data_IF_875874577048
#
_entry.id   IF_875874577048
#
_cell.length_a   1.000
_cell.length_b   1.000
_cell.length_c   1.000
_cell.angle_alpha   90.00
_cell.angle_beta   90.00
_cell.angle_gamma   90.00
#
_symmetry.space_group_name_H-M   'P 1'
#
loop_
_entity.id
_entity.type
_entity.pdbx_description
1 polymer ?
#
# COMPACT_ATOMS: atom_id res chain seq x y z
N UNK A 1 9.25 20.95 13.50
CA UNK A 1 8.67 20.87 12.10
C UNK A 1 9.49 20.03 11.03
N UNK A 2 8.27 19.75 10.06
CA UNK A 2 8.69 18.91 8.50
C UNK A 2 9.20 20.45 8.10
N UNK A 3 10.54 20.21 7.36
CA UNK A 3 10.43 21.54 6.32
C UNK A 3 10.07 20.95 5.11
N UNK A 4 9.47 20.08 4.55
CA UNK A 4 8.75 19.59 3.18
C UNK A 4 7.51 18.88 3.29
N UNK A 5 6.93 19.47 2.18
CA UNK A 5 5.41 19.18 2.17
C UNK A 5 5.31 17.93 1.75
N UNK A 6 4.84 17.11 1.79
CA UNK A 6 4.03 15.39 1.60
C UNK A 6 4.44 15.13 0.10
N UNK A 7 5.75 14.56 -0.54
CA UNK A 7 5.99 14.69 -1.44
C UNK A 7 5.32 12.83 -2.25
N UNK A 8 4.45 12.10 -1.69
CA UNK A 8 3.96 10.93 -2.01
C UNK A 8 3.35 11.13 -3.50
N UNK A 9 3.67 10.46 -4.42
CA UNK A 9 3.30 10.63 -5.98
C UNK A 9 2.29 10.40 -5.82
N UNK A 10 0.93 10.87 -6.69
CA UNK A 10 -0.47 10.70 -7.06
C UNK A 10 -0.69 9.60 -8.07
N UNK A 11 -1.76 9.57 -9.14
CA UNK A 11 -1.77 9.52 -10.29
C UNK A 11 -1.93 10.48 -11.64
N UNK A 12 -2.47 11.73 -10.68
CA UNK A 12 -2.27 13.00 -11.26
C UNK A 12 -1.38 13.95 -11.47
N UNK A 13 -0.47 13.92 -10.31
CA UNK A 13 0.67 14.62 -10.04
C UNK A 13 1.84 13.37 -9.65
N UNK A 14 2.70 13.28 -10.64
CA UNK A 14 4.00 12.35 -11.22
C UNK A 14 5.17 12.60 -9.95
N UNK A 15 5.13 11.58 -9.63
CA UNK A 15 6.75 12.14 -8.85
C UNK A 15 8.07 11.73 -10.41
N UNK A 16 8.92 12.55 -10.43
CA UNK A 16 9.90 12.66 -11.26
C UNK A 16 10.79 11.69 -10.85
N UNK A 17 10.84 10.48 -11.55
CA UNK A 17 11.91 9.58 -11.45
C UNK A 17 13.32 9.44 -12.20
N UNK A 18 14.11 8.57 -11.69
CA UNK A 18 15.55 8.47 -12.73
C UNK A 18 14.37 7.78 -14.03
N UNK A 19 13.91 6.63 -14.34
CA UNK A 19 13.25 6.14 -15.64
C UNK A 19 11.87 6.93 -15.95
N UNK A 20 11.68 8.62 -15.78
CA UNK A 20 10.55 8.92 -16.14
C UNK A 20 9.17 9.39 -15.04
N UNK A 21 8.31 9.39 -15.13
CA UNK A 21 7.10 9.67 -14.30
C UNK A 21 6.95 8.41 -13.54
N UNK A 22 6.84 8.48 -12.11
CA UNK A 22 6.07 7.69 -11.06
C UNK A 22 4.61 8.06 -10.59
N UNK A 23 3.60 7.38 -11.30
CA UNK A 23 2.16 7.08 -10.63
C UNK A 23 1.85 6.15 -9.69
N UNK A 24 1.46 6.77 -8.74
CA UNK A 24 0.71 5.99 -7.73
C UNK A 24 -0.93 5.80 -7.51
N UNK A 25 -1.46 4.68 -8.02
CA UNK A 25 -2.67 4.94 -7.80
C UNK A 25 -3.26 4.12 -6.73
N UNK A 26 -3.95 4.79 -5.95
CA UNK A 26 -4.97 3.85 -5.04
C UNK A 26 -6.08 3.13 -5.05
N UNK A 27 -5.62 2.13 -4.61
CA UNK A 27 -6.75 0.94 -4.87
C UNK A 27 -7.13 0.37 -3.39
N UNK A 28 -8.33 1.30 -2.86
CA UNK A 28 -9.34 1.21 -1.75
C UNK A 28 -9.58 -0.38 -1.52
N UNK A 29 -8.67 -1.12 -0.68
CA UNK A 29 -8.96 -2.62 0.31
C UNK A 29 -8.06 -3.40 -0.89
N UNK A 30 -7.60 -2.51 -1.85
CA UNK A 30 -6.95 -3.84 -2.47
C UNK A 30 -7.71 -4.19 -3.68
N UNK A 31 -8.68 -4.48 -4.13
CA UNK A 31 -9.87 -4.76 -4.90
C UNK A 31 -9.83 -3.93 -6.44
N UNK A 32 -9.76 -5.22 -7.28
CA UNK A 32 -9.95 -4.65 -8.47
C UNK A 32 -10.54 -5.26 -9.60
N UNK A 33 -11.58 -5.03 -10.09
CA UNK A 33 -12.78 -5.54 -10.98
C UNK A 33 -11.76 -6.04 -12.41
N UNK A 34 -12.12 -7.24 -13.13
CA UNK A 34 -11.40 -7.74 -14.27
C UNK A 34 -10.63 -6.42 -15.35
N UNK A 35 -12.03 -5.51 -15.55
CA UNK A 35 -11.74 -4.57 -16.12
C UNK A 35 -11.01 -3.52 -15.59
N UNK A 36 -11.02 -3.04 -14.22
CA UNK A 36 -10.31 -1.84 -14.02
C UNK A 36 -8.75 -2.66 -13.73
N UNK A 37 -8.47 -4.02 -13.63
CA UNK A 37 -7.23 -4.58 -13.60
C UNK A 37 -6.56 -3.99 -14.98
N UNK A 38 -7.64 -4.46 -15.81
CA UNK A 38 -6.82 -4.79 -17.62
C UNK A 38 -6.49 -3.11 -17.86
N UNK A 39 -7.12 -2.04 -17.10
CA UNK A 39 -7.01 -0.73 -16.99
C UNK A 39 -5.74 -0.23 -16.95
N UNK A 40 -5.40 -1.02 -15.94
CA UNK A 40 -3.75 -0.47 -14.89
C UNK A 40 -2.94 -1.31 -16.35
N UNK A 41 -3.30 -2.59 -16.83
CA UNK A 41 -2.25 -3.34 -17.29
C UNK A 41 -1.90 -2.79 -18.37
N UNK A 42 -3.18 -2.58 -19.22
CA UNK A 42 -2.75 -1.97 -20.41
C UNK A 42 -2.22 -0.64 -20.16
N UNK A 43 -2.54 0.56 -19.35
CA UNK A 43 -1.83 1.50 -18.87
C UNK A 43 -0.58 1.42 -18.51
N UNK A 44 0.17 0.36 -17.99
CA UNK A 44 1.24 0.18 -17.63
C UNK A 44 2.14 -0.46 -19.00
N UNK A 45 1.18 -1.09 -19.97
CA UNK A 45 2.22 -1.55 -21.19
C UNK A 45 2.37 -0.52 -22.13
N UNK A 46 1.54 0.47 -22.14
CA UNK A 46 0.98 1.24 -23.62
C UNK A 46 2.17 2.57 -23.37
N UNK A 47 1.66 3.20 -21.72
CA UNK A 47 2.53 4.12 -21.38
C UNK A 47 3.37 4.34 -20.23
N UNK A 48 3.98 3.08 -19.72
CA UNK A 48 4.55 3.21 -18.78
C UNK A 48 5.96 1.99 -19.16
N UNK A 49 6.79 1.42 -18.05
CA UNK A 49 7.79 0.44 -18.20
C UNK A 49 7.22 -1.01 -18.24
N UNK A 50 6.02 -1.28 -18.78
CA UNK A 50 5.43 -2.51 -18.72
C UNK A 50 5.44 -3.39 -17.44
N UNK A 51 5.21 -2.78 -16.69
CA UNK A 51 5.23 -2.90 -15.23
C UNK A 51 4.10 -3.01 -14.39
N UNK A 52 3.51 -3.30 -13.66
CA UNK A 52 2.73 -2.78 -12.16
C UNK A 52 3.50 -3.53 -11.21
N UNK A 53 4.25 -2.37 -10.10
CA UNK A 53 5.00 -2.12 -9.11
C UNK A 53 3.41 -2.17 -7.75
N UNK A 54 3.94 -3.12 -6.91
CA UNK A 54 2.89 -3.29 -5.75
C UNK A 54 3.24 -2.86 -4.82
N UNK A 55 2.63 -2.12 -3.76
CA UNK A 55 3.03 -1.72 -2.62
C UNK A 55 3.07 -2.42 -1.13
N UNK A 56 3.51 -1.83 -0.21
CA UNK A 56 2.82 -2.24 0.78
C UNK A 56 1.55 -1.51 1.68
N UNK A 57 0.80 -0.82 0.77
CA UNK A 57 -0.17 -0.47 1.21
C UNK A 57 -1.48 -0.93 0.18
N UNK A 58 -1.15 -1.89 -0.57
CA UNK A 58 -2.32 -2.71 -1.34
C UNK A 58 -2.60 -1.24 -3.06
N UNK A 59 -1.80 -0.81 -2.90
CA UNK A 59 -1.70 0.15 -4.24
C UNK A 59 -0.69 0.01 -5.43
N UNK A 60 -1.27 0.35 -6.43
CA UNK A 60 -0.72 0.30 -7.50
C UNK A 60 0.80 1.14 -8.01
N UNK A 61 2.06 1.14 -8.89
CA UNK A 61 2.68 2.00 -9.36
C UNK A 61 2.61 1.49 -10.65
N UNK A 62 2.94 2.86 -11.56
CA UNK A 62 3.06 3.16 -12.72
C UNK A 62 4.52 3.75 -12.81
N UNK A 63 5.64 2.92 -13.48
CA UNK A 63 6.56 3.69 -13.93
C UNK A 63 7.22 4.32 -15.32
N UNK A 64 7.81 5.15 -15.99
CA UNK A 64 8.30 5.35 -16.77
C UNK A 64 7.47 5.67 -17.88
N UNK A 65 6.45 6.77 -17.05
CA UNK A 65 5.74 7.37 -17.71
C UNK A 65 6.11 8.97 -18.36
N UNK A 66 6.13 9.27 -19.60
CA UNK A 66 6.31 10.34 -20.26
C UNK A 66 5.00 12.16 -19.68
N UNK A 67 3.79 11.16 -19.05
CA UNK A 67 2.64 11.93 -18.75
C UNK A 67 2.16 11.55 -17.99
N UNK A 68 0.86 12.37 -17.10
CA UNK A 68 -0.05 11.80 -16.00
C UNK A 68 -1.28 11.81 -17.06
N UNK A 69 -1.40 12.51 -17.94
CA UNK A 69 -2.98 12.93 -18.80
C UNK A 69 -3.75 12.42 -18.92
N UNK A 70 -2.73 11.03 -19.82
CA UNK A 70 -4.08 9.98 -20.65
C UNK A 70 -4.26 8.92 -19.75
N UNK A 71 -2.92 8.63 -18.51
CA UNK A 71 -3.71 7.82 -18.11
C UNK A 71 -4.39 8.37 -16.42
N UNK A 72 -4.39 9.43 -15.88
CA UNK A 72 -5.53 9.77 -15.38
C UNK A 72 -7.08 10.09 -15.65
N UNK A 73 -6.71 10.08 -17.45
CA UNK A 73 -8.12 10.10 -18.11
C UNK A 73 -8.09 8.58 -18.44
N UNK A 74 -8.18 7.70 -18.73
CA UNK A 74 -8.22 5.96 -18.60
C UNK A 74 -8.51 5.66 -16.99
N UNK A 75 -8.12 6.45 -15.84
CA UNK A 75 -8.10 5.81 -14.62
C UNK A 75 -9.74 6.22 -13.77
N UNK A 76 -9.72 8.28 -14.55
CA UNK A 76 -11.11 8.12 -14.53
C UNK A 76 -12.21 7.61 -14.97
N UNK A 77 -11.95 6.86 -16.37
CA UNK A 77 -13.33 6.22 -17.11
C UNK A 77 -13.75 5.08 -16.32
N UNK A 78 -12.51 4.45 -15.36
CA UNK A 78 -12.45 2.54 -15.03
C UNK A 78 -13.08 3.26 -13.53
N UNK A 79 -13.59 4.32 -12.75
CA UNK A 79 -13.37 4.99 -11.82
C UNK A 79 -12.52 4.49 -10.50
N UNK A 80 -11.31 4.42 -11.00
CA UNK A 80 -9.78 4.47 -10.27
C UNK A 80 -10.09 5.55 -9.50
N UNK A 81 -10.06 6.86 -10.47
CA UNK A 81 -9.88 8.06 -9.66
C UNK A 81 -11.26 9.15 -9.66
N UNK A 82 -11.82 8.47 -8.35
CA UNK A 82 -13.14 9.21 -8.17
C UNK A 82 -12.48 10.77 -8.20
N UNK A 83 -11.95 11.40 -7.49
CA UNK A 83 -11.37 12.51 -7.54
C UNK A 83 -10.09 13.20 -7.15
N UNK A 84 -9.94 14.77 -8.43
CA UNK A 84 -8.84 14.51 -8.30
C UNK A 84 -7.90 14.91 -7.04
N UNK A 85 -8.56 15.51 -6.18
CA UNK A 85 -7.91 16.19 -5.36
C UNK A 85 -7.99 15.36 -4.17
N UNK A 86 -8.80 14.32 -4.07
CA UNK A 86 -8.61 13.44 -2.43
C UNK A 86 -7.55 12.03 -2.68
N UNK A 87 -7.02 12.14 -4.26
CA UNK A 87 -6.42 10.88 -4.89
C UNK A 87 -5.22 10.22 -4.03
N UNK A 88 -4.45 11.25 -3.63
CA UNK A 88 -3.33 10.75 -2.20
C UNK A 88 -3.50 10.29 -1.07
N UNK A 89 -4.57 10.90 -0.70
CA UNK A 89 -5.01 10.70 1.02
C UNK A 89 -5.96 9.05 0.98
N UNK A 90 -6.47 8.59 0.06
CA UNK A 90 -7.17 7.19 0.04
C UNK A 90 -6.88 5.69 -0.07
N UNK A 91 -5.43 6.01 1.09
CA UNK A 91 -5.12 4.40 1.34
C UNK A 91 -5.76 3.92 2.44
N UNK A 92 -6.77 2.73 1.96
CA UNK A 92 -7.22 2.04 2.54
C UNK A 92 -6.80 0.64 2.41
N UNK A 93 -6.60 -0.09 3.82
CA UNK A 93 -6.07 -1.20 3.51
C UNK A 93 -7.14 -2.38 4.55
N UNK A 94 -7.60 -3.84 3.40
CA UNK A 94 -8.36 -3.99 4.19
C UNK A 94 -7.47 -5.59 4.25
N UNK A 95 -8.05 -6.07 5.28
CA UNK A 95 -7.60 -7.46 5.65
C UNK A 95 -7.77 -8.75 4.30
N UNK A 96 -7.16 -8.99 3.27
CA UNK A 96 -7.37 -9.35 1.95
C UNK A 96 -8.28 -10.68 1.55
N UNK A 97 -8.61 -11.29 2.41
CA UNK A 97 -9.66 -12.39 2.41
C UNK A 97 -10.45 -12.54 3.09
N UNK A 98 -11.29 -11.16 3.72
CA UNK A 98 -12.34 -11.30 4.24
C UNK A 98 -13.34 -10.56 3.50
N UNK A 99 -14.59 -10.64 3.41
CA UNK A 99 -15.88 -10.04 3.04
C UNK A 99 -15.85 -8.85 3.61
N UNK A 100 -15.46 -7.40 3.02
CA UNK A 100 -15.12 -6.12 3.91
C UNK A 100 -15.21 -5.50 2.24
N UNK A 101 -15.50 -5.19 1.37
CA UNK A 101 -15.00 -4.40 0.34
C UNK A 101 -16.32 -3.38 0.20
N UNK A 102 -17.53 -3.82 0.71
CA UNK A 102 -18.69 -2.73 0.44
C UNK A 102 -18.56 -1.80 1.71
N UNK A 103 -17.85 -2.26 3.09
CA UNK A 103 -16.99 -1.38 3.81
C UNK A 103 -16.31 -0.24 3.59
N UNK A 104 -15.64 -0.89 3.01
CA UNK A 104 -14.39 -0.21 1.89
C UNK A 104 -14.64 0.83 1.30
N UNK A 105 -16.04 0.59 0.45
CA UNK A 105 -16.21 1.09 -1.00
C UNK A 105 -16.80 2.51 -0.43
N UNK A 106 -17.91 2.28 0.77
CA UNK A 106 -18.83 3.14 1.83
C UNK A 106 -17.62 4.35 2.51
N UNK A 107 -16.46 4.11 2.95
CA UNK A 107 -15.37 4.45 3.91
C UNK A 107 -14.95 5.58 2.70
N UNK A 108 -14.65 4.65 1.53
CA UNK A 108 -13.93 5.33 0.34
C UNK A 108 -14.60 6.80 -0.23
N UNK A 109 -16.11 6.29 -0.57
CA UNK A 109 -16.98 7.77 -0.78
C UNK A 109 -17.04 8.58 0.31
N UNK A 110 -17.06 8.17 1.49
CA UNK A 110 -17.52 8.96 2.69
C UNK A 110 -16.41 9.76 2.59
N UNK A 111 -15.12 9.54 2.83
CA UNK A 111 -14.09 10.49 2.89
C UNK A 111 -13.59 11.37 1.76
N UNK A 112 -14.24 10.88 0.65
CA UNK A 112 -14.27 11.46 -0.69
C UNK A 112 -15.74 12.58 -0.87
N UNK A 113 -15.89 12.72 -0.03
CA UNK A 113 -17.54 13.42 -0.39
C UNK A 113 -17.24 14.72 0.65
N UNK A 114 -16.07 14.70 1.98
CA UNK A 114 -15.61 15.99 2.36
C UNK A 114 -14.37 16.69 2.08
N UNK A 115 -14.90 17.62 1.83
CA UNK A 115 -13.91 18.75 0.53
C UNK A 115 -12.45 19.09 1.23
N UNK A 116 -12.77 19.09 2.83
CA UNK A 116 -11.41 19.63 3.63
C UNK A 116 -10.55 17.96 3.93
N UNK A 117 -10.90 16.88 3.69
CA UNK A 117 -9.90 15.67 4.12
C UNK A 117 -9.12 15.49 2.44
N UNK A 118 -9.06 16.51 1.59
CA UNK A 118 -8.17 16.13 0.05
C UNK A 118 -7.34 16.79 1.11
N UNK A 119 -7.13 17.80 2.07
CA UNK A 119 -5.51 17.79 2.74
C UNK A 119 -4.90 17.42 3.70
N UNK A 120 -5.24 16.07 3.68
CA UNK A 120 -4.83 15.13 4.24
C UNK A 120 -3.59 14.62 4.20
N UNK A 121 -2.27 13.86 4.63
CA UNK A 121 -1.15 13.62 3.96
C UNK A 121 -1.47 12.40 3.37
N UNK A 122 -0.19 12.31 2.13
CA UNK A 122 -0.51 10.87 0.92
C UNK A 122 -0.01 9.33 1.82
N UNK A 123 0.57 9.71 3.35
CA UNK A 123 0.96 8.68 4.60
C UNK A 123 -0.51 8.47 5.66
N UNK A 124 -2.02 9.23 5.39
CA UNK A 124 -2.67 8.86 6.18
C UNK A 124 -3.19 7.30 5.70
N UNK A 125 -3.43 7.30 6.65
CA UNK A 125 -3.82 5.21 6.47
C UNK A 125 -5.05 4.89 7.16
N UNK A 126 -6.14 4.44 6.47
CA UNK A 126 -7.17 3.38 7.26
C UNK A 126 -6.85 2.12 6.89
N UNK A 127 -7.58 1.72 8.17
CA UNK A 127 -7.21 -0.54 8.08
C UNK A 127 -8.56 -0.95 8.49
N UNK A 128 -8.70 -1.71 8.06
CA UNK A 128 -10.11 -2.65 7.89
C UNK A 128 -10.11 -3.52 8.31
N UNK A 129 -10.73 -4.72 9.05
CA UNK A 129 -10.17 -6.15 9.38
C UNK A 129 -8.95 -6.33 10.54
N UNK A 130 -9.05 -7.60 11.32
CA UNK A 130 -8.08 -8.13 12.01
C UNK A 130 -6.69 -8.09 12.11
N UNK A 131 -6.96 -9.14 10.90
CA UNK A 131 -5.67 -9.51 9.67
C UNK A 131 -4.37 -7.99 9.37
N UNK A 132 -4.81 -7.29 9.20
CA UNK A 132 -4.27 -5.60 9.26
C UNK A 132 -4.20 -4.77 9.70
N UNK A 133 -4.89 -5.23 10.96
CA UNK A 133 -4.99 -3.76 12.00
C UNK A 133 -3.67 -3.52 12.65
N UNK A 134 -2.59 -4.29 12.49
CA UNK A 134 -1.65 -3.95 13.34
C UNK A 134 -0.31 -3.35 12.16
N UNK A 135 -0.33 -2.98 10.95
CA UNK A 135 0.12 -2.42 10.03
C UNK A 135 -0.02 -1.11 10.09
N UNK A 136 -0.26 -0.32 11.42
CA UNK A 136 0.07 1.13 11.50
C UNK A 136 -1.41 1.91 11.25
N UNK A 137 -2.08 1.41 10.90
CA UNK A 137 -3.35 2.53 10.46
C UNK A 137 -3.82 4.01 11.62
N UNK A 138 -4.02 5.17 10.89
CA UNK A 138 -4.49 6.11 11.59
C UNK A 138 -5.95 5.75 12.32
N UNK A 139 -6.50 5.17 11.69
CA UNK A 139 -7.82 4.96 12.49
C UNK A 139 -7.64 3.45 11.54
N UNK A 140 -8.59 2.58 12.28
CA UNK A 140 -8.56 1.02 12.02
C UNK A 140 -9.66 0.57 12.50
N UNK A 141 -10.79 -0.11 11.65
CA UNK A 141 -12.06 -0.92 12.35
C UNK A 141 -11.92 -2.22 12.33
N UNK A 142 -11.97 -3.23 13.37
CA UNK A 142 -11.83 -4.86 13.02
C UNK A 142 -13.39 -5.06 14.24
N UNK A 143 -14.04 -5.13 13.72
CA UNK A 143 -15.73 -5.95 13.62
C UNK A 143 -16.16 -4.36 14.47
N UNK A 144 -16.98 -4.30 15.53
CA UNK A 144 -17.05 -2.66 15.88
C UNK A 144 -16.10 -1.72 16.73
N UNK A 145 -14.69 -2.81 16.61
CA UNK A 145 -14.12 -1.68 17.64
C UNK A 145 -13.53 -0.67 16.40
N UNK A 146 -13.43 0.72 17.48
CA UNK A 146 -12.42 1.89 16.63
C UNK A 146 -11.13 1.61 17.08
N UNK A 147 -9.91 1.43 16.10
CA UNK A 147 -8.27 1.73 16.28
C UNK A 147 -8.08 3.21 15.95
N UNK A 148 -7.27 3.89 16.83
CA UNK A 148 -6.59 4.76 16.58
C UNK A 148 -5.12 5.09 17.09
N UNK A 149 -3.96 4.66 15.81
CA UNK A 149 -2.88 5.01 15.89
C UNK A 149 -2.31 3.51 15.80
N UNK A 150 -3.24 2.56 15.46
CA UNK A 150 -3.29 1.32 15.52
C UNK A 150 -3.31 0.57 16.77
N UNK A 151 -3.97 1.33 17.47
CA UNK A 151 -4.35 0.85 19.03
C UNK A 151 -5.89 0.75 18.81
N UNK A 152 -6.32 -0.74 19.63
CA UNK A 152 -8.09 -0.65 20.00
C UNK A 152 -8.22 0.92 21.09
N UNK A 153 -8.97 2.03 20.54
CA UNK A 153 -9.48 2.85 21.57
C UNK A 153 -10.15 2.39 22.55
N UNK A 154 -10.85 1.54 22.45
CA UNK A 154 -12.24 1.04 23.84
C UNK A 154 -13.17 1.67 23.35
N UNK A 155 -13.58 2.44 21.95
CA UNK A 155 -14.65 2.61 21.60
C UNK A 155 -14.92 1.26 20.50
N UNK A 156 -16.49 1.41 21.03
CA UNK A 156 -17.35 0.63 19.97
C UNK A 156 -18.25 1.34 19.58
N UNK A 157 -18.07 0.98 18.10
CA UNK A 157 -18.99 2.43 16.89
C UNK A 157 -20.07 1.58 16.56
N UNK A 158 -21.80 1.83 16.24
CA UNK A 158 -22.36 1.06 15.45
C UNK A 158 -22.79 1.85 14.12
N UNK A 159 -21.84 2.80 13.58
CA UNK A 159 -21.90 3.77 12.72
C UNK A 159 -19.86 3.83 12.63
N UNK A 160 -19.78 2.32 12.07
CA UNK A 160 -18.39 2.60 11.72
C UNK A 160 -17.65 3.78 10.63
N UNK A 161 -18.82 3.38 9.35
CA UNK A 161 -18.35 4.71 7.76
C UNK A 161 -18.46 5.59 8.70
N UNK A 162 -19.43 6.87 9.79
CA UNK A 162 -19.40 8.02 10.27
C UNK A 162 -18.10 7.63 10.96
N UNK A 163 -17.88 6.86 11.65
CA UNK A 163 -16.57 7.14 13.09
C UNK A 163 -15.27 7.24 12.33
N UNK A 164 -15.12 6.78 11.00
CA UNK A 164 -13.83 6.85 10.68
C UNK A 164 -13.75 8.47 9.91
N UNK A 165 -14.85 8.50 8.95
CA UNK A 165 -14.59 9.77 9.04
C UNK A 165 -14.68 11.50 10.03
N UNK A 166 -15.72 11.16 11.33
CA UNK A 166 -14.90 12.19 12.18
C UNK A 166 -14.06 11.90 12.75
N UNK A 167 -12.97 10.89 12.71
CA UNK A 167 -11.93 10.63 12.96
C UNK A 167 -10.65 11.52 12.20
N UNK A 168 -11.32 11.23 10.99
CA UNK A 168 -10.31 12.33 10.15
C UNK A 168 -10.58 13.46 9.73
N UNK A 169 -11.78 13.96 10.00
CA UNK A 169 -12.04 15.39 10.31
C UNK A 169 -11.30 15.66 11.24
N UNK A 170 -11.39 15.52 12.90
CA UNK A 170 -10.59 15.25 13.65
C UNK A 170 -9.09 15.54 13.66
N UNK A 171 -8.42 14.51 12.84
CA UNK A 171 -6.84 14.72 12.60
C UNK A 171 -6.86 15.76 11.61
N UNK A 172 -7.61 16.09 10.70
CA UNK A 172 -7.43 16.98 9.51
C UNK A 172 -7.18 18.41 10.73
N UNK A 173 -7.67 18.77 11.54
CA UNK A 173 -7.82 19.90 12.33
C UNK A 173 -6.79 19.81 13.11
N UNK A 174 -6.48 19.02 14.41
CA UNK A 174 -5.50 18.91 15.38
C UNK A 174 -3.90 18.89 14.29
N UNK A 175 -3.85 18.26 13.11
CA UNK A 175 -2.78 17.72 12.99
C UNK A 175 -1.39 18.54 12.48
N UNK A 176 -1.81 19.54 12.09
CA UNK A 176 -0.35 21.18 12.23
C UNK A 176 0.30 20.33 10.81
N UNK A 177 1.51 20.17 10.96
CA UNK A 177 2.54 19.27 10.30
C UNK A 177 2.69 18.06 10.37
N UNK A 178 1.52 17.40 10.98
CA UNK A 178 2.29 15.76 11.24
C UNK A 178 1.59 15.39 10.44
N UNK A 179 2.08 13.99 9.22
CA UNK A 179 1.78 13.16 8.59
C UNK A 179 1.06 11.99 9.08
N UNK A 180 1.01 11.62 10.52
CA UNK A 180 0.39 10.17 11.19
C UNK A 180 -0.71 10.58 12.53
N UNK A 181 -1.71 10.12 12.90
CA UNK A 181 -1.68 10.47 13.91
C UNK A 181 -1.07 10.13 15.21
N UNK A 182 0.18 9.36 14.99
CA UNK A 182 0.55 8.86 16.12
C UNK A 182 1.53 9.83 16.28
N UNK A 183 2.01 10.73 15.94
CA UNK A 183 2.69 12.18 15.65
C UNK A 183 2.02 13.37 16.51
N UNK A 184 0.83 12.95 16.52
CA UNK A 184 0.26 14.32 17.11
C UNK A 184 -0.33 14.12 19.04
N UNK A 185 0.61 15.00 19.25
CA UNK A 185 0.54 14.94 20.71
C UNK A 185 -1.05 15.18 21.72
N UNK A 186 -1.52 13.68 21.89
CA UNK A 186 -2.46 13.28 22.94
C UNK A 186 -3.51 13.43 21.36
N UNK A 187 -3.32 13.30 20.44
CA UNK A 187 -4.07 13.00 19.36
C UNK A 187 -5.45 11.83 19.43
N UNK A 188 -4.92 10.65 19.66
CA UNK A 188 -5.34 9.59 20.36
C UNK A 188 -6.67 9.82 20.84
N UNK A 189 -6.34 10.32 22.26
CA UNK A 189 -7.22 10.69 23.22
C UNK A 189 -7.80 11.88 23.21
N UNK A 190 -7.83 13.06 22.17
CA UNK A 190 -8.91 14.06 21.77
C UNK A 190 -9.70 13.32 20.69
N UNK A 191 -9.00 12.28 20.01
CA UNK A 191 -10.46 11.48 19.04
C UNK A 191 -11.15 10.88 19.82
N UNK A 192 -10.47 10.28 20.53
CA UNK A 192 -11.70 9.34 21.79
C UNK A 192 -12.79 9.84 22.77
N UNK A 193 -12.35 11.15 23.21
CA UNK A 193 -13.38 11.40 23.81
C UNK A 193 -14.46 12.25 22.76
N UNK A 194 -14.06 12.61 21.70
CA UNK A 194 -14.84 13.24 20.80
C UNK A 194 -15.96 12.75 20.61
N UNK A 195 -15.35 11.49 20.38
CA UNK A 195 -16.55 9.85 19.51
C UNK A 195 -17.07 9.40 20.58
N UNK A 196 -16.98 9.64 21.98
CA UNK A 196 -17.91 8.81 22.88
C UNK A 196 -16.97 8.38 24.14
N UNK A 197 -17.21 7.79 25.35
CA UNK A 197 -16.63 7.15 26.02
C UNK A 197 -16.01 5.89 25.82
N UNK A 198 -14.79 5.70 25.85
CA UNK A 198 -14.23 4.41 25.77
C UNK A 198 -14.41 3.18 27.00
N UNK A 199 -14.60 2.14 26.44
CA UNK A 199 -14.79 1.34 27.51
C UNK A 199 -13.55 0.14 27.47
N UNK A 200 -13.41 -0.37 28.08
CA UNK A 200 -11.98 -1.40 28.51
C UNK A 200 -11.06 -1.75 26.74
N UNK A 201 -10.11 -1.26 26.19
CA UNK A 201 -9.43 -1.81 25.31
C UNK A 201 -9.45 -3.61 25.52
N UNK A 202 -10.16 -4.38 24.24
CA UNK A 202 -9.92 -5.82 24.38
C UNK A 202 -9.46 -6.71 23.15
N UNK A 203 -9.12 -5.99 22.31
CA UNK A 203 -8.88 -6.34 21.06
C UNK A 203 -7.42 -6.15 20.54
N UNK A 204 -6.26 -6.84 20.65
CA UNK A 204 -4.76 -6.58 20.27
C UNK A 204 -4.87 -6.49 18.52
N UNK A 205 -4.21 -5.62 17.95
CA UNK A 205 -3.20 -5.43 16.96
C UNK A 205 -2.88 -6.40 16.55
N UNK A 206 -3.30 -7.45 15.27
CA UNK A 206 -2.69 -8.20 14.87
C UNK A 206 -2.08 -8.12 13.08
N UNK A 207 -0.75 -8.79 12.88
CA UNK A 207 -0.75 -8.72 11.30
C UNK A 207 -0.70 -10.02 10.85
N UNK A 208 -1.86 -10.59 10.21
CA UNK A 208 -1.44 -12.57 9.49
C UNK A 208 -1.56 -11.80 8.01
N UNK A 209 -0.24 -12.37 7.48
CA UNK A 209 0.05 -12.28 5.90
C UNK A 209 -1.17 -13.37 5.28
N UNK A 210 -1.33 -12.80 4.58
CA UNK A 210 -1.94 -13.66 3.07
C UNK A 210 -0.45 -14.98 2.45
N UNK A 211 -0.79 -16.16 2.63
CA UNK A 211 0.44 -16.98 2.58
C UNK A 211 -0.16 -17.14 1.43
N UNK A 212 0.86 -17.72 0.22
CA UNK A 212 0.86 -18.28 -1.23
C UNK A 212 0.21 -19.42 -1.19
N UNK A 213 -0.58 -20.07 -1.82
CA UNK A 213 -1.21 -20.86 -2.31
C UNK A 213 -2.63 -20.81 -3.24
N UNK A 214 -3.54 -21.37 -3.17
CA UNK A 214 -4.50 -21.90 -5.07
C UNK A 214 -4.69 -20.45 -5.63
N UNK A 215 -5.38 -19.49 -4.41
CA UNK A 215 -6.46 -18.57 -4.62
C UNK A 215 -5.12 -16.98 -4.58
N UNK A 216 -3.81 -17.35 -3.59
CA UNK A 216 -3.31 -16.10 -3.39
C UNK A 216 -1.51 -16.80 -3.92
N UNK A 217 -1.20 -15.32 -5.61
CA UNK A 217 0.13 -15.55 -5.52
C UNK A 217 0.54 -14.34 -5.43
N UNK A 218 2.36 -14.73 -4.85
CA UNK A 218 3.34 -13.95 -4.74
C UNK A 218 3.42 -13.44 -6.09
N UNK A 219 3.64 -12.25 -5.93
CA UNK A 219 4.86 -11.46 -7.02
C UNK A 219 6.08 -11.41 -6.62
N UNK A 220 7.04 -12.01 -7.30
CA UNK A 220 8.42 -11.48 -7.72
C UNK A 220 8.86 -9.81 -7.54
N UNK A 221 9.56 -9.82 -6.42
CA UNK A 221 10.06 -8.49 -5.73
C UNK A 221 8.61 -7.21 -5.54
N UNK A 222 7.24 -8.07 -5.85
CA UNK A 222 6.58 -6.70 -5.73
C UNK A 222 6.14 -6.27 -7.53
N UNK A 223 6.80 -6.54 -8.63
CA UNK A 223 6.92 -6.06 -9.96
C UNK A 223 6.15 -7.48 -10.78
N UNK A 224 4.88 -6.89 -10.98
CA UNK A 224 4.11 -7.53 -11.80
C UNK A 224 4.48 -7.36 -13.19
N UNK A 225 4.58 -8.70 -14.04
CA UNK A 225 4.52 -8.27 -15.89
C UNK A 225 3.19 -7.74 -16.18
N UNK A 226 3.00 -6.92 -16.94
CA UNK A 226 1.73 -6.38 -17.01
C UNK A 226 0.83 -7.03 -18.17
N UNK A 227 1.61 -7.84 -18.87
CA UNK A 227 0.94 -9.29 -19.34
C UNK A 227 0.45 -10.46 -19.39
N UNK A 228 0.62 -10.12 -18.08
CA UNK A 228 -0.07 -11.70 -16.79
C UNK A 228 -1.07 -11.02 -16.95
N UNK A 229 -2.61 -11.99 -16.14
CA UNK A 229 -3.44 -12.60 -15.51
C UNK A 229 -4.53 -11.24 -16.56
N UNK A 230 -4.52 -11.60 -17.61
CA UNK A 230 -5.37 -10.26 -18.51
C UNK A 230 -6.99 -10.45 -17.84
N UNK A 231 -7.70 -9.95 -17.74
CA UNK A 231 -9.06 -10.43 -17.71
C UNK A 231 -9.61 -10.80 -16.32
N UNK A 232 -8.62 -11.23 -15.20
CA UNK A 232 -9.29 -11.99 -14.22
C UNK A 232 -9.23 -10.94 -13.14
N UNK A 233 -10.40 -10.70 -12.12
CA UNK A 233 -9.79 -9.48 -10.91
C UNK A 233 -9.15 -10.11 -10.20
N UNK A 234 -8.80 -9.42 -8.93
CA UNK A 234 -7.68 -9.74 -8.22
C UNK A 234 -7.85 -8.38 -7.20
N UNK A 235 -7.35 -9.16 -5.73
CA UNK A 235 -7.30 -8.06 -5.07
C UNK A 235 -5.85 -7.82 -4.52
N UNK A 236 -5.13 -6.97 -4.93
CA UNK A 236 -3.83 -6.86 -3.92
C UNK A 236 -3.67 -6.61 -2.07
N UNK A 237 -2.43 -7.11 -2.32
CA UNK A 237 -2.85 -7.03 -0.46
C UNK A 237 -1.37 -6.44 -0.19
N UNK A 238 -0.97 -5.68 1.03
CA UNK A 238 -0.05 -5.06 1.58
C UNK A 238 1.53 -5.95 1.65
N UNK A 239 1.53 -7.57 1.20
CA UNK A 239 2.57 -8.38 0.99
C UNK A 239 2.83 -8.08 -0.35
N UNK A 240 2.28 -7.67 -1.35
CA UNK A 240 2.85 -7.54 -2.60
C UNK A 240 2.46 -8.49 -3.12
N UNK A 241 1.38 -9.77 -2.90
CA UNK A 241 1.29 -10.30 -3.76
C UNK A 241 -0.51 -10.09 -4.14
N UNK A 242 -0.83 -10.87 -4.72
CA UNK A 242 -2.57 -10.84 -5.06
C UNK A 242 -3.39 -12.36 -4.58
N UNK A 243 -4.41 -11.66 -4.00
CA UNK A 243 -6.09 -13.01 -4.45
C UNK A 243 -6.06 -12.85 -5.62
N UNK A 244 -6.29 -13.90 -5.95
CA UNK A 244 -7.01 -14.22 -7.47
C UNK A 244 -8.14 -15.17 -7.53
N UNK A 245 -8.79 -15.63 -7.93
CA UNK A 245 -9.89 -16.64 -8.37
C UNK A 245 -9.25 -18.08 -8.73
N UNK A 246 -9.80 -19.03 -8.00
CA UNK A 246 -9.16 -20.57 -8.07
C UNK A 246 -9.14 -21.06 -9.53
N UNK A 247 -8.29 -21.62 -9.87
CA UNK A 247 -7.64 -22.23 -11.06
C UNK A 247 -7.35 -21.04 -11.93
N UNK A 248 -7.00 -19.98 -11.66
CA UNK A 248 -6.50 -18.71 -12.21
C UNK A 248 -4.52 -19.25 -12.47
N UNK A 249 -4.37 -18.94 -14.32
CA UNK A 249 -3.53 -19.45 -14.72
C UNK A 249 -2.11 -18.17 -13.79
N UNK A 250 -1.05 -18.83 -13.07
CA UNK A 250 -0.32 -18.09 -12.03
C UNK A 250 1.33 -17.91 -12.80
N UNK A 251 1.38 -18.59 -13.90
CA UNK A 251 2.55 -18.56 -14.84
C UNK A 251 3.26 -17.66 -14.68
N UNK A 252 4.52 -17.70 -13.83
CA UNK A 252 5.26 -16.63 -13.59
C UNK A 252 5.32 -15.60 -12.08
N UNK A 253 4.12 -16.26 -11.63
CA UNK A 253 3.40 -15.95 -9.91
C UNK A 253 4.21 -17.29 -9.55
N UNK A 254 4.52 -17.18 -7.64
CA UNK A 254 4.55 -17.95 -7.16
C UNK A 254 3.61 -18.24 -6.68
N UNK A 255 3.02 -19.42 -6.03
CA UNK A 255 1.94 -20.12 -4.87
C UNK A 255 2.18 -20.92 -3.80
N UNK A 256 3.42 -21.51 -3.81
CA UNK A 256 3.99 -22.25 -2.64
C UNK A 256 4.69 -21.51 -1.85
N UNK A 257 4.45 -21.62 -0.56
CA UNK A 257 5.13 -20.97 0.69
C UNK A 257 6.77 -21.04 0.65
N UNK A 258 6.60 -22.24 0.15
CA UNK A 258 8.77 -23.08 0.40
C UNK A 258 9.17 -21.88 -1.34
N UNK A 259 8.38 -21.09 -2.03
CA UNK A 259 9.11 -20.23 -2.93
C UNK A 259 10.52 -19.68 -2.43
N UNK A 260 11.55 -19.31 -3.28
CA UNK A 260 12.54 -19.25 -2.93
C UNK A 260 12.18 -17.32 -3.13
N UNK A 261 11.26 -16.80 -3.25
CA UNK A 261 11.11 -15.76 -3.47
C UNK A 261 10.04 -15.13 -1.92
N UNK A 262 9.50 -15.91 -1.83
CA UNK A 262 9.19 -15.92 -0.20
C UNK A 262 9.94 -14.82 0.81
N UNK A 263 9.26 -14.30 1.34
CA UNK A 263 10.04 -13.31 1.99
C UNK A 263 11.10 -12.53 1.43
N UNK A 264 11.14 -12.77 0.55
CA UNK A 264 12.36 -11.87 -0.68
C UNK A 264 11.92 -10.62 -0.82
N UNK A 265 12.40 -8.80 -0.62
CA UNK A 265 11.88 -7.90 -1.44
C UNK A 265 13.07 -7.05 -1.79
N UNK A 266 12.91 -5.98 -2.89
CA UNK A 266 14.06 -5.09 -3.03
C UNK A 266 13.64 -3.67 -2.93
N UNK A 267 13.86 -2.59 -3.04
CA UNK A 267 14.15 -1.48 -3.82
C UNK A 267 13.99 -1.61 -5.22
N UNK A 268 13.57 -0.43 -5.48
CA UNK A 268 13.55 0.09 -7.12
C UNK A 268 15.17 -0.31 -7.57
N UNK A 269 16.42 0.23 -7.06
CA UNK A 269 17.75 -0.10 -7.90
C UNK A 269 17.73 0.80 -9.15
N UNK A 270 18.97 0.88 -9.67
CA UNK A 270 19.56 1.25 -11.11
C UNK A 270 18.59 0.19 -12.15
N UNK A 271 17.84 0.56 -13.08
CA UNK A 271 17.68 2.00 -13.56
C UNK A 271 17.19 3.29 -13.06
N UNK A 272 16.25 2.26 -12.46
CA UNK A 272 14.81 3.58 -12.19
C UNK A 272 14.96 4.85 -10.75
N UNK A 273 16.32 4.04 -10.36
CA UNK A 273 16.65 4.90 -8.86
C UNK A 273 18.16 5.96 -9.24
N UNK A 274 18.16 7.06 -9.76
CA UNK A 274 19.70 7.99 -10.02
C UNK A 274 20.17 8.15 -8.51
N UNK A 275 19.73 7.67 -7.18
CA UNK A 275 20.62 7.54 -5.65
C UNK A 275 20.91 5.97 -5.65
N UNK A 276 20.60 4.78 -6.58
CA UNK A 276 20.80 3.43 -6.15
C UNK A 276 22.35 3.35 -6.83
N UNK A 277 23.31 2.59 -6.19
CA UNK A 277 24.77 2.18 -5.98
C UNK A 277 24.86 0.83 -7.47
N UNK A 278 23.39 0.52 -7.15
CA UNK A 278 23.32 -0.86 -8.38
C UNK A 278 21.92 -1.12 -8.66
N UNK A 279 22.08 -2.19 -9.87
CA UNK A 279 20.68 -2.99 -9.86
C UNK A 279 20.62 -3.95 -9.47
N UNK A 280 19.67 -3.58 -8.32
CA UNK A 280 19.67 -4.14 -7.32
C UNK A 280 18.53 -5.30 -7.48
N UNK A 281 17.52 -5.10 -7.93
CA UNK A 281 16.56 -6.47 -8.92
C UNK A 281 17.30 -7.50 -9.96
N UNK A 282 18.38 -7.00 -9.89
CA UNK A 282 19.04 -8.08 -11.15
C UNK A 282 20.20 -8.53 -10.22
N UNK A 283 20.51 -7.98 -9.01
CA UNK A 283 21.74 -8.90 -7.86
C UNK A 283 20.39 -10.11 -7.37
N UNK A 284 19.46 -8.92 -7.04
CA UNK A 284 18.53 -10.51 -5.91
C UNK A 284 18.46 -11.23 -6.43
N UNK A 285 17.92 -11.26 -8.39
CA UNK A 285 17.63 -12.26 -8.93
C UNK A 285 18.79 -13.58 -9.39
N UNK A 286 20.01 -12.83 -9.08
CA UNK A 286 21.29 -13.91 -9.45
C UNK A 286 21.49 -14.51 -7.88
N UNK A 287 21.03 -13.88 -6.82
CA UNK A 287 21.57 -14.48 -5.53
C UNK A 287 20.42 -15.67 -5.26
N UNK A 288 19.05 -15.21 -5.87
CA UNK A 288 18.05 -15.82 -5.87
C UNK A 288 18.35 -17.66 -5.63
N UNK A 289 18.13 -18.17 -4.67
CA UNK A 289 17.96 -20.10 -4.70
C UNK A 289 19.34 -20.12 -3.42
N UNK A 290 19.68 -19.16 -3.37
CA UNK A 290 19.92 -19.15 -1.32
C UNK A 290 19.08 -19.34 -0.38
N UNK A 291 19.22 -20.43 0.21
CA UNK A 291 17.98 -20.70 1.54
C UNK A 291 17.99 -19.42 1.91
N UNK A 292 17.02 -19.11 2.24
CA UNK A 292 16.86 -18.01 3.58
C UNK A 292 15.84 -18.36 4.52
N UNK A 293 16.11 -18.21 5.96
CA UNK A 293 14.41 -18.38 6.82
C UNK A 293 14.02 -16.98 7.37
N UNK A 294 14.65 -16.26 6.94
CA UNK A 294 14.36 -14.79 7.50
C UNK A 294 13.64 -13.68 6.25
N UNK A 295 12.64 -13.05 7.06
CA UNK A 295 12.98 -11.73 5.37
C UNK A 295 13.98 -10.70 5.09
N UNK A 296 14.45 -10.72 3.97
CA UNK A 296 15.56 -10.70 3.46
C UNK A 296 14.86 -9.05 2.49
N UNK A 297 15.64 -8.07 2.58
CA UNK A 297 15.75 -7.13 1.95
C UNK A 297 16.52 -6.47 1.06
N UNK A 298 16.58 -6.14 0.04
CA UNK A 298 18.08 -5.68 -0.80
C UNK A 298 17.70 -4.08 -1.04
N UNK A 299 18.85 -2.44 -0.42
CA UNK A 299 18.48 -1.39 -1.00
C UNK A 299 19.79 -1.28 -1.78
N UNK A 300 19.61 -0.53 -2.82
CA UNK A 300 20.38 0.38 -3.17
C UNK A 300 21.23 1.17 -2.73
N UNK A 301 20.81 2.19 -1.86
CA UNK A 301 21.60 2.68 -1.31
C UNK A 301 21.20 3.35 0.34
N UNK A 302 21.80 3.97 1.24
CA UNK A 302 21.68 3.50 2.74
C UNK A 302 19.77 4.20 3.11
N UNK A 303 19.53 4.90 2.39
CA UNK A 303 17.87 5.12 2.38
C UNK A 303 17.01 4.20 2.78
N UNK A 304 17.05 2.43 2.33
CA UNK A 304 16.66 1.57 2.51
C UNK A 304 15.03 1.60 2.12
N UNK A 305 14.86 2.53 0.63
CA UNK A 305 13.17 2.19 0.52
C UNK A 305 12.38 0.78 0.00
N UNK A 306 11.13 0.90 1.07
CA UNK A 306 10.54 -0.51 0.90
C UNK A 306 10.53 -1.56 1.87
N UNK A 307 12.10 -1.13 2.52
CA UNK A 307 11.98 -2.24 3.99
C UNK A 307 10.98 -2.67 4.28
N UNK A 308 10.53 -4.09 4.98
CA UNK A 308 9.52 -4.39 5.60
C UNK A 308 9.50 -4.07 7.32
N UNK A 309 8.45 -3.90 8.19
CA UNK A 309 8.93 -3.83 9.34
C UNK A 309 8.92 -5.39 9.92
N UNK A 310 9.68 -5.19 11.00
CA UNK A 310 10.27 -6.33 11.58
C UNK A 310 11.66 -6.69 11.64
N UNK A 311 11.82 -8.03 11.74
CA UNK A 311 13.11 -8.43 11.75
C UNK A 311 13.30 -9.19 10.26
N UNK A 312 14.41 -8.46 9.98
CA UNK A 312 14.64 -8.22 8.00
C UNK A 312 16.12 -8.03 8.04
N UNK A 313 17.10 -9.37 7.64
CA UNK A 313 18.29 -9.34 6.79
C UNK A 313 18.22 -8.44 5.70
N UNK A 314 19.05 -6.98 6.00
CA UNK A 314 19.49 -6.48 4.50
C UNK A 314 20.57 -6.51 4.39
N UNK A 315 20.63 -6.07 2.84
CA UNK A 315 21.57 -6.21 2.01
C UNK A 315 21.44 -4.70 1.57
N UNK A 316 22.71 -4.07 1.82
CA UNK A 316 22.56 -2.11 1.43
C UNK A 316 23.40 -2.53 0.40
N UNK A 317 23.55 -1.84 -0.34
CA UNK A 317 24.53 -1.55 -2.06
C UNK A 317 25.33 -0.22 -1.30
N UNK A 318 27.04 -1.28 -1.33
CA UNK A 318 27.95 0.06 -1.43
C UNK A 318 28.51 0.17 -2.53
N UNK A 319 29.87 0.43 -2.69
CA UNK A 319 30.45 1.29 -3.97
C UNK A 319 30.85 0.28 -4.04
N UNK A 320 31.15 -0.93 -3.70
CA UNK A 320 31.85 -2.53 -4.12
C UNK A 320 31.33 -3.62 -3.93
N UNK A 321 30.09 -3.33 -3.69
CA UNK A 321 29.06 -4.72 -3.51
C UNK A 321 28.00 -4.26 -2.32
N UNK A 322 27.50 -5.19 -1.68
CA UNK A 322 26.24 -5.12 -0.30
C UNK A 322 27.11 -5.36 0.95
N UNK A 323 26.79 -4.45 1.70
CA UNK A 323 26.63 -4.40 3.17
C UNK A 323 25.59 -5.42 3.69
N UNK A 324 25.64 -6.32 4.87
CA UNK A 324 24.95 -7.11 5.41
C UNK A 324 24.65 -6.54 6.68
N UNK A 325 23.52 -6.20 6.97
CA UNK A 325 23.10 -5.86 8.12
C UNK A 325 21.69 -6.61 8.77
N UNK A 326 21.97 -7.13 10.06
CA UNK A 326 20.93 -8.08 10.58
C UNK A 326 20.59 -7.08 12.14
#
# INVERSE_FOLDING_TARGET
MRAHPDACPGAVDLHQAADGGLARIRVPGGSLSAEQFDVLRVAALELGSGFLELTSRANVQIRGLDSGIELSGRLRAAGLLPSDTHERMRNIIAAPLDDNQDLVDAIDQALCAEPVLADLPGRFLVTVGAAVSGLGGDIGLVGDALFLAGQDSGLRVTDPVGAVVRAALLFGEMRGTAWRLSEVDNGVRKITSALGVPGQARTSAVVTPAIPGPTVAGVPLGRLDARLLAGVPVRITPWRSLVVPEGTDTTGLFTSPDSHWHGVSACTGRPGCAKSLSDVRADVTAWLGTPHASLVHWSGCARRCGRPAGDVVEYVATGDGYEEIR
#
